data_IF_951619638518
#
_entry.id   IF_951619638518
#
_cell.length_a   1.000
_cell.length_b   1.000
_cell.length_c   1.000
_cell.angle_alpha   90.00
_cell.angle_beta   90.00
_cell.angle_gamma   90.00
#
_symmetry.space_group_name_H-M   'P 1'
#
loop_
_entity.id
_entity.type
_entity.pdbx_description
1 polymer ?
#
# COMPACT_ATOMS: atom_id res chain seq x y z
N UNK A 1 -6.61 -1.04 -12.12
CA UNK A 1 -7.53 -1.02 -10.63
C UNK A 1 -7.42 -2.27 -10.92
N UNK A 2 -7.78 -2.48 -8.54
CA UNK A 2 -7.58 -3.71 -8.34
C UNK A 2 -8.90 -4.20 -8.61
N UNK A 3 -9.48 -5.40 -8.84
CA UNK A 3 -10.42 -6.12 -8.53
C UNK A 3 -10.91 -7.31 -7.02
N UNK A 4 -11.18 -6.45 -6.22
CA UNK A 4 -11.39 -7.22 -4.96
C UNK A 4 -12.20 -8.01 -4.75
N UNK A 5 -13.62 -7.91 -5.71
CA UNK A 5 -14.16 -9.29 -6.00
C UNK A 5 -14.15 -10.39 -6.13
N UNK A 6 -13.10 -10.59 -6.80
CA UNK A 6 -12.98 -12.07 -7.54
C UNK A 6 -11.90 -12.99 -6.39
N UNK A 7 -12.34 -13.94 -6.37
CA UNK A 7 -11.39 -14.90 -5.57
C UNK A 7 -10.32 -16.23 -6.15
N UNK A 8 -10.37 -15.89 -7.93
CA UNK A 8 -9.11 -16.50 -8.81
C UNK A 8 -8.25 -16.46 -8.34
N UNK A 9 -6.99 -17.59 -8.59
CA UNK A 9 -5.71 -17.17 -8.64
C UNK A 9 -4.97 -16.48 -9.34
N UNK A 10 -5.92 -16.27 -10.31
CA UNK A 10 -5.51 -15.38 -11.78
C UNK A 10 -5.44 -13.87 -11.31
N UNK A 11 -6.75 -13.81 -10.92
CA UNK A 11 -6.76 -12.42 -9.65
C UNK A 11 -6.14 -11.90 -8.77
N UNK A 12 -5.70 -12.74 -8.06
CA UNK A 12 -4.50 -13.05 -6.78
C UNK A 12 -3.19 -12.03 -7.41
N UNK A 13 -3.22 -12.97 -8.60
CA UNK A 13 -1.74 -12.70 -9.14
C UNK A 13 -1.66 -11.58 -9.90
N UNK A 14 -3.00 -11.10 -10.84
CA UNK A 14 -2.99 -9.87 -11.37
C UNK A 14 -2.54 -8.44 -10.39
N UNK A 15 -3.59 -8.57 -9.45
CA UNK A 15 -3.58 -7.20 -8.21
C UNK A 15 -2.21 -7.24 -7.79
N UNK A 16 -1.72 -8.68 -7.59
CA UNK A 16 -0.34 -8.20 -6.66
C UNK A 16 0.69 -7.61 -7.46
N UNK A 17 0.71 -8.03 -8.69
CA UNK A 17 1.11 -7.53 -9.64
C UNK A 17 1.25 -6.02 -9.71
N UNK A 18 -0.21 -5.84 -9.93
CA UNK A 18 -0.17 -4.10 -10.10
C UNK A 18 0.72 -2.98 -8.69
N UNK A 19 -0.09 -4.31 -7.33
CA UNK A 19 1.14 -3.02 -6.16
C UNK A 19 2.14 -3.32 -6.12
N UNK A 20 2.84 -4.19 -6.29
CA UNK A 20 4.46 -4.30 -6.85
C UNK A 20 4.51 -3.10 -7.87
N UNK A 21 4.21 -3.35 -9.09
CA UNK A 21 4.15 -2.13 -9.69
C UNK A 21 4.13 -0.89 -9.30
N UNK A 22 3.08 -0.23 -8.74
CA UNK A 22 2.99 1.15 -8.39
C UNK A 22 4.29 1.25 -7.20
N UNK A 23 4.22 0.04 -6.60
CA UNK A 23 5.47 0.94 -5.51
C UNK A 23 6.40 0.70 -6.01
N UNK A 24 7.13 0.01 -7.41
CA UNK A 24 8.32 0.59 -7.79
C UNK A 24 8.24 1.71 -8.60
N UNK A 25 7.08 2.12 -9.06
CA UNK A 25 6.79 3.62 -9.81
C UNK A 25 7.09 4.48 -8.81
N UNK A 26 6.36 4.70 -7.84
CA UNK A 26 6.92 5.50 -6.34
C UNK A 26 7.66 5.79 -6.02
N UNK A 27 8.96 4.57 -6.01
CA UNK A 27 10.18 4.76 -5.08
C UNK A 27 10.99 5.53 -6.53
N UNK A 28 11.10 4.57 -7.79
CA UNK A 28 12.15 5.30 -8.62
C UNK A 28 11.46 6.42 -9.26
N UNK A 29 10.14 6.78 -9.66
CA UNK A 29 9.66 7.93 -9.82
C UNK A 29 9.23 9.14 -9.54
N UNK A 30 9.00 8.72 -8.06
CA UNK A 30 8.98 9.61 -7.02
C UNK A 30 9.90 10.79 -6.07
N UNK A 31 9.43 12.07 -5.84
CA UNK A 31 10.12 12.96 -5.45
C UNK A 31 11.76 12.40 -5.17
N UNK A 32 11.67 11.81 -4.36
CA UNK A 32 12.66 11.45 -3.49
C UNK A 32 13.53 10.39 -4.07
N UNK A 33 13.39 9.22 -4.80
CA UNK A 33 14.01 8.31 -5.54
C UNK A 33 14.39 7.13 -4.85
N UNK A 34 13.27 7.46 -3.70
CA UNK A 34 14.15 6.08 -2.40
C UNK A 34 13.42 5.30 -1.74
N UNK A 35 13.67 4.47 -1.50
CA UNK A 35 12.56 3.59 0.00
C UNK A 35 13.39 1.73 -0.38
N UNK A 36 12.65 1.39 0.86
CA UNK A 36 12.78 -0.35 0.92
C UNK A 36 12.43 -0.91 -0.01
N UNK A 37 12.72 -1.67 -1.32
CA UNK A 37 12.06 -2.83 -1.94
C UNK A 37 12.08 -3.59 -1.46
N UNK A 38 13.06 -4.04 -1.34
CA UNK A 38 12.98 -5.58 -0.57
C UNK A 38 11.85 -5.87 0.88
N UNK A 39 11.82 -5.38 1.75
CA UNK A 39 10.77 -4.80 2.66
C UNK A 39 9.42 -5.47 2.29
N UNK A 40 9.45 -4.54 1.23
CA UNK A 40 7.69 -4.45 0.42
C UNK A 40 7.67 -5.72 -0.04
N UNK A 41 8.44 -5.60 -1.05
CA UNK A 41 8.22 -7.01 -2.11
C UNK A 41 7.96 -8.29 -0.73
N UNK A 42 8.67 -8.78 -0.28
CA UNK A 42 8.52 -9.82 0.44
C UNK A 42 7.36 -10.16 1.24
N UNK A 43 6.39 -9.05 1.53
CA UNK A 43 5.26 -9.46 2.47
C UNK A 43 3.84 -8.89 1.30
N UNK A 44 4.19 -8.16 0.02
CA UNK A 44 3.11 -7.58 -1.04
C UNK A 44 1.88 -8.65 -0.89
N UNK A 45 2.05 -10.31 -0.91
CA UNK A 45 0.87 -11.01 -1.36
C UNK A 45 0.37 -10.66 0.28
N UNK A 46 1.02 -10.43 1.35
CA UNK A 46 0.39 -10.71 2.64
C UNK A 46 -0.80 -9.34 2.81
N UNK A 47 0.27 -8.05 2.50
CA UNK A 47 -0.62 -7.22 2.25
C UNK A 47 -2.06 -7.21 1.71
N UNK A 48 -1.74 -7.58 0.49
CA UNK A 48 -2.90 -7.87 -0.42
C UNK A 48 -3.87 -8.82 0.25
N UNK A 49 -3.32 -9.92 0.81
CA UNK A 49 -4.73 -10.50 1.22
C UNK A 49 -5.63 -9.88 2.79
N UNK A 50 -4.82 -9.23 3.73
CA UNK A 50 -4.88 -8.91 4.37
C UNK A 50 -6.14 -7.61 4.37
N UNK A 51 -5.71 -6.48 3.31
CA UNK A 51 -6.51 -5.64 2.80
C UNK A 51 -7.77 -6.03 2.41
N UNK A 52 -7.91 -6.61 1.52
CA UNK A 52 -9.06 -7.16 0.87
C UNK A 52 -9.92 -8.01 2.01
N UNK A 53 -9.09 -9.25 3.02
CA UNK A 53 -10.21 -9.87 3.43
C UNK A 53 -10.51 -9.57 4.33
N UNK A 54 -9.87 -8.89 5.09
CA UNK A 54 -10.02 -8.31 6.51
C UNK A 54 -10.31 -6.69 6.60
N UNK A 55 -8.99 -5.50 6.08
CA UNK A 55 -8.77 -4.51 6.39
C UNK A 55 -10.43 -3.86 5.72
N UNK A 56 -11.07 -3.86 4.67
CA UNK A 56 -11.97 -3.50 3.56
C UNK A 56 -12.57 -4.62 3.60
N UNK A 57 -13.12 -5.55 4.08
CA UNK A 57 -14.17 -6.27 4.49
C UNK A 57 -15.54 -5.57 4.88
N UNK A 58 -16.27 -5.96 4.13
CA UNK A 58 -18.05 -4.57 4.79
C UNK A 58 -18.33 -6.13 6.14
N UNK A 59 -17.74 -6.59 6.38
CA UNK A 59 -17.59 -6.92 7.88
C UNK A 59 -18.22 -5.82 9.01
N UNK A 60 -18.89 -5.55 9.83
CA UNK A 60 -19.46 -4.81 10.52
C UNK A 60 -18.62 -4.83 11.82
N UNK A 61 -17.51 -5.55 12.08
CA UNK A 61 -16.31 -5.32 12.86
C UNK A 61 -15.42 -4.17 12.67
N UNK A 62 -15.28 -3.70 13.07
CA UNK A 62 -14.13 -2.55 13.19
C UNK A 62 -12.65 -3.10 13.72
N UNK A 63 -11.86 -3.42 12.21
CA UNK A 63 -10.31 -4.30 12.25
C UNK A 63 -9.23 -3.03 12.45
N UNK A 64 -8.31 -3.21 13.14
CA UNK A 64 -6.67 -2.75 13.31
C UNK A 64 -5.69 -3.01 13.08
N UNK A 65 -5.05 -2.34 12.15
CA UNK A 65 -4.04 -3.06 11.76
C UNK A 65 -2.46 -2.66 11.85
N UNK A 66 -1.44 -2.65 12.56
CA UNK A 66 -0.24 -2.24 12.70
C UNK A 66 0.56 -2.75 11.86
N UNK A 67 1.11 -2.18 11.26
CA UNK A 67 2.85 -2.39 10.68
C UNK A 67 3.75 -1.99 11.08
N UNK A 68 4.22 -3.46 11.77
CA UNK A 68 5.31 -3.49 13.00
C UNK A 68 6.41 -3.38 12.10
N UNK A 69 6.75 -3.44 10.70
CA UNK A 69 7.76 -4.09 9.60
C UNK A 69 7.38 -2.28 9.24
N UNK A 70 7.94 -1.69 9.96
CA UNK A 70 7.54 0.14 9.41
C UNK A 70 8.55 0.50 7.84
N UNK A 71 9.23 -0.63 7.78
CA UNK A 71 10.30 -0.43 6.62
C UNK A 71 9.35 -0.33 5.42
N UNK A 72 8.64 -1.55 5.24
CA UNK A 72 7.39 -2.03 4.35
C UNK A 72 6.35 -0.77 3.78
N UNK A 73 5.89 0.11 4.27
CA UNK A 73 5.70 1.08 4.29
C UNK A 73 5.08 1.64 2.75
N UNK A 74 5.99 1.26 2.00
CA UNK A 74 5.51 1.64 0.34
C UNK A 74 4.69 0.37 -0.04
N UNK A 75 5.03 -0.71 -0.05
CA UNK A 75 3.85 -1.65 0.08
C UNK A 75 2.38 -1.24 0.33
N UNK A 76 2.11 -0.81 1.67
CA UNK A 76 0.74 -0.43 2.10
C UNK A 76 0.59 0.53 1.47
N UNK A 77 1.36 1.65 0.93
CA UNK A 77 0.86 2.86 0.37
C UNK A 77 0.39 2.29 -0.62
N UNK A 78 1.05 1.69 -1.54
CA UNK A 78 0.61 1.13 -2.78
C UNK A 78 -0.84 0.55 -3.38
N UNK A 79 -0.87 -0.19 -2.05
CA UNK A 79 -2.10 -0.89 -1.83
C UNK A 79 -3.19 0.02 -1.57
N UNK A 80 -2.97 1.35 -0.81
CA UNK A 80 -3.91 2.41 -0.72
C UNK A 80 -4.03 2.68 -1.87
N UNK A 81 -3.22 3.20 -2.52
CA UNK A 81 -3.49 3.92 -3.71
C UNK A 81 -4.24 3.30 -4.92
N UNK A 82 -4.05 2.03 -4.96
CA UNK A 82 -4.38 0.69 -5.73
C UNK A 82 -6.36 1.02 -5.29
N UNK A 83 -6.70 1.57 -4.14
CA UNK A 83 -7.66 0.97 -3.75
C UNK A 83 -9.07 2.68 -3.93
N UNK A 84 -8.17 3.46 -4.28
CA UNK A 84 -8.43 4.74 -4.39
C UNK A 84 -8.57 5.31 -3.46
N UNK A 85 -7.35 5.19 -2.07
CA UNK A 85 -7.21 5.96 -1.00
C UNK A 85 -6.20 7.32 -1.44
N UNK A 86 -5.27 7.29 -2.09
CA UNK A 86 -4.26 8.11 -2.05
C UNK A 86 -4.57 8.57 -3.99
N UNK A 87 -3.85 9.56 -3.89
CA UNK A 87 -3.78 10.44 -5.00
C UNK A 87 -2.06 10.07 -5.70
N UNK A 88 -2.08 9.71 -7.46
CA UNK A 88 -0.76 9.94 -7.43
C UNK A 88 0.34 11.25 -7.45
N UNK A 89 -0.43 12.40 -6.90
CA UNK A 89 0.84 13.29 -5.77
C UNK A 89 1.18 12.91 -4.53
N UNK A 90 0.58 12.27 -3.89
CA UNK A 90 0.63 11.61 -2.78
C UNK A 90 1.83 10.38 -3.47
N UNK A 91 1.64 9.66 -3.93
CA UNK A 91 2.56 8.79 -4.02
C UNK A 91 4.21 9.68 -4.99
N UNK A 92 4.15 11.19 -5.66
CA UNK A 92 5.11 11.42 -6.03
C UNK A 92 5.64 12.11 -4.64
N UNK A 93 5.20 12.68 -4.08
CA UNK A 93 5.39 12.92 -2.66
C UNK A 93 5.99 12.26 -1.75
N UNK A 94 6.23 10.87 -1.80
CA UNK A 94 6.73 9.74 -0.80
C UNK A 94 8.17 10.24 0.13
N UNK A 95 8.04 10.36 0.84
CA UNK A 95 9.02 10.45 2.10
C UNK A 95 9.97 12.15 2.19
N UNK A 96 8.88 12.90 1.19
CA UNK A 96 9.24 14.41 1.24
C UNK A 96 8.98 15.13 2.73
N UNK A 97 9.47 16.28 3.27
CA UNK A 97 8.92 16.79 4.38
C UNK A 97 7.34 16.73 4.14
N UNK A 98 6.62 16.68 5.37
CA UNK A 98 5.07 16.92 5.75
C UNK A 98 4.57 16.16 4.77
N UNK A 99 5.09 15.27 3.71
CA UNK A 99 3.69 14.71 3.04
C UNK A 99 3.10 13.54 4.13
N UNK A 100 1.92 13.27 3.54
CA UNK A 100 0.64 12.00 3.83
C UNK A 100 1.87 10.55 4.17
N UNK A 101 2.84 10.71 3.21
CA UNK A 101 3.62 9.20 3.00
C UNK A 101 4.87 9.08 3.57
N UNK A 102 4.98 9.30 4.95
CA UNK A 102 6.45 9.23 5.43
C UNK A 102 7.02 7.63 5.27
N UNK A 103 8.41 7.64 5.53
CA UNK A 103 9.32 6.69 5.47
C UNK A 103 8.81 5.05 6.07
N UNK A 104 8.60 5.46 7.34
CA UNK A 104 7.26 4.82 8.27
C UNK A 104 5.79 5.10 8.13
N UNK A 105 4.48 4.45 7.93
CA UNK A 105 3.31 4.79 8.16
C UNK A 105 2.99 5.51 9.59
N UNK A 106 2.56 7.17 9.78
CA UNK A 106 2.42 7.62 10.49
C UNK A 106 1.12 8.15 10.22
N UNK A 107 -0.26 7.81 11.49
CA UNK A 107 -1.34 8.05 11.40
C UNK A 107 -1.81 9.64 11.48
N UNK A 108 -0.92 10.44 11.93
CA UNK A 108 -1.24 12.33 12.24
C UNK A 108 -0.92 12.63 11.10
N UNK A 109 -0.22 11.86 9.96
CA UNK A 109 0.06 12.40 8.39
C UNK A 109 -1.13 11.59 7.53
N UNK A 110 -1.58 9.90 8.00
CA UNK A 110 -2.22 9.41 7.04
C UNK A 110 -3.28 8.77 7.87
N UNK A 111 -4.25 9.65 8.33
CA UNK A 111 -5.88 9.80 8.73
C UNK A 111 -6.49 8.76 7.96
N UNK A 112 -6.86 7.47 7.27
CA UNK A 112 -7.35 6.73 6.11
C UNK A 112 -8.10 5.38 7.24
N UNK A 113 -7.50 5.39 8.01
CA UNK A 113 -7.96 4.10 8.55
C UNK A 113 -8.29 3.87 9.93
#
# INVERSE_FOLDING_TARGET
MLNLLSNTKENFQRNTSIIRRNMLHMIFYGKTGTGHIGSSLSIADIIFYLCKNVIFSKKKKKNYFFLSKGHAAPILYSMLFSCGFLTKKDLHNFRTFNSRLQGHPDKTKLDIL
#
